data_IF_868708797420
#
_entry.id   IF_868708797420
#
_cell.length_a   1.000
_cell.length_b   1.000
_cell.length_c   1.000
_cell.angle_alpha   90.00
_cell.angle_beta   90.00
_cell.angle_gamma   90.00
#
_symmetry.space_group_name_H-M   'P 1'
#
loop_
_entity.id
_entity.type
_entity.pdbx_description
1 polymer ?
#
# COMPACT_ATOMS: atom_id res chain seq x y z
N UNK A 1 -11.48 28.97 60.31
CA UNK A 1 -12.00 27.64 60.21
C UNK A 1 -11.60 26.91 58.92
N UNK A 2 -10.64 26.98 58.31
CA UNK A 2 -10.46 25.54 57.16
C UNK A 2 -11.23 25.59 55.70
N UNK A 3 -10.95 26.22 54.73
CA UNK A 3 -11.02 25.44 53.53
C UNK A 3 -12.34 24.50 53.26
N UNK A 4 -12.71 24.89 52.43
CA UNK A 4 -12.17 24.01 50.65
C UNK A 4 -12.87 24.56 49.32
N UNK A 5 -12.08 24.92 48.51
CA UNK A 5 -12.71 25.23 47.59
C UNK A 5 -13.57 23.96 46.84
N UNK A 6 -13.73 23.83 45.62
CA UNK A 6 -14.88 22.92 45.00
C UNK A 6 -15.38 23.27 43.81
N UNK A 7 -14.36 23.48 42.71
CA UNK A 7 -14.26 23.86 41.69
C UNK A 7 -14.74 22.09 40.93
N UNK A 8 -16.05 22.42 40.45
CA UNK A 8 -16.28 21.33 39.58
C UNK A 8 -16.33 21.68 37.95
N UNK A 9 -15.17 21.26 37.40
CA UNK A 9 -15.29 21.95 36.11
C UNK A 9 -15.56 20.56 35.50
N UNK A 10 -16.81 20.72 35.29
CA UNK A 10 -17.55 19.48 34.10
C UNK A 10 -16.53 19.16 32.73
N UNK A 11 -15.05 18.90 32.90
CA UNK A 11 -14.78 18.62 32.01
C UNK A 11 -15.39 16.82 30.91
N UNK A 12 -16.05 16.60 30.76
CA UNK A 12 -15.91 15.17 29.86
C UNK A 12 -16.41 16.00 28.50
N UNK A 13 -16.02 15.97 27.37
CA UNK A 13 -15.82 15.81 26.40
C UNK A 13 -15.79 14.13 26.22
N UNK A 14 -16.74 13.81 25.84
CA UNK A 14 -17.26 12.05 25.78
C UNK A 14 -17.03 12.05 24.16
N UNK A 15 -16.28 11.25 23.94
CA UNK A 15 -16.07 10.55 22.36
C UNK A 15 -14.80 11.62 22.04
N UNK A 16 -13.85 10.61 22.22
CA UNK A 16 -12.62 10.51 20.93
C UNK A 16 -13.44 9.76 20.28
N UNK A 17 -14.18 9.76 19.21
CA UNK A 17 -14.31 9.69 18.14
C UNK A 17 -13.00 8.64 17.75
N UNK A 18 -12.96 7.49 17.65
CA UNK A 18 -11.97 6.86 17.44
C UNK A 18 -11.95 6.47 16.14
N UNK A 19 -11.56 7.59 15.34
CA UNK A 19 -11.09 7.46 13.78
C UNK A 19 -9.59 6.30 14.68
N UNK A 20 -9.78 4.60 14.41
CA UNK A 20 -9.14 3.78 13.77
C UNK A 20 -8.41 4.46 12.38
N UNK A 21 -7.84 5.40 12.29
CA UNK A 21 -7.12 6.20 11.52
C UNK A 21 -6.54 4.92 10.62
N UNK A 22 -6.86 4.73 9.47
CA UNK A 22 -6.78 3.80 8.34
C UNK A 22 -5.49 4.06 8.10
N UNK A 23 -4.59 3.43 8.67
CA UNK A 23 -3.15 3.84 8.50
C UNK A 23 -3.07 2.98 7.57
N UNK A 24 -2.30 4.13 6.32
CA UNK A 24 -1.46 2.79 5.37
C UNK A 24 0.37 2.57 5.72
N UNK A 25 0.56 1.62 5.75
CA UNK A 25 1.72 0.86 6.11
C UNK A 25 2.64 0.43 5.15
N UNK A 26 3.47 0.65 4.66
CA UNK A 26 4.89 0.76 3.55
C UNK A 26 4.28 1.26 2.48
N UNK A 27 3.18 2.35 2.39
CA UNK A 27 3.44 2.99 0.83
C UNK A 27 2.68 4.15 1.89
N UNK A 28 2.06 5.12 1.05
CA UNK A 28 1.50 6.44 0.96
C UNK A 28 0.26 6.46 -0.11
N UNK A 29 -0.94 6.86 -0.01
CA UNK A 29 -1.94 7.93 -0.90
C UNK A 29 -0.92 9.07 -1.56
N UNK A 30 -1.32 9.08 -2.73
CA UNK A 30 -1.01 10.16 -3.32
C UNK A 30 -2.09 10.78 -4.39
N UNK A 31 -1.98 12.38 -4.68
CA UNK A 31 -3.33 12.94 -5.08
C UNK A 31 -3.30 12.72 -6.78
N UNK A 32 -4.30 13.47 -7.29
CA UNK A 32 -4.61 12.77 -8.84
C UNK A 32 -3.06 13.73 -9.61
N UNK A 33 -2.78 14.27 -9.29
CA UNK A 33 -1.42 15.61 -9.77
C UNK A 33 -0.18 15.41 -9.52
N UNK A 34 -0.28 14.16 -8.86
CA UNK A 34 0.75 13.10 -8.82
C UNK A 34 1.66 12.49 -9.89
N UNK A 35 3.32 13.53 -9.93
CA UNK A 35 3.94 12.92 -11.32
C UNK A 35 5.15 12.24 -10.62
N UNK A 36 5.50 11.32 -10.91
CA UNK A 36 6.75 10.54 -10.63
C UNK A 36 7.73 11.36 -10.90
N UNK A 37 9.03 11.93 -10.67
CA UNK A 37 9.94 12.00 -10.91
C UNK A 37 10.45 11.40 -12.24
N UNK A 38 10.95 9.80 -12.18
CA UNK A 38 11.45 9.38 -12.66
C UNK A 38 10.43 8.14 -13.13
N UNK A 39 10.29 7.48 -14.20
CA UNK A 39 9.85 6.00 -14.49
C UNK A 39 10.61 4.98 -15.12
N UNK A 40 10.54 4.46 -14.38
CA UNK A 40 11.41 3.23 -14.76
C UNK A 40 11.22 2.03 -15.24
N UNK A 41 9.73 2.10 -15.60
CA UNK A 41 8.92 1.47 -16.09
C UNK A 41 7.38 1.17 -15.78
N UNK A 42 6.46 1.07 -17.27
CA UNK A 42 5.32 1.15 -17.17
C UNK A 42 4.69 -0.27 -17.68
N UNK A 43 3.29 -0.63 -16.76
CA UNK A 43 2.85 -1.59 -17.19
C UNK A 43 1.26 -1.36 -16.91
N UNK A 44 0.99 -2.46 -17.76
CA UNK A 44 -1.14 -2.20 -18.23
C UNK A 44 -1.12 -3.59 -17.23
N UNK A 45 -2.54 -3.35 -16.34
CA UNK A 45 -3.23 -4.02 -15.27
C UNK A 45 -3.92 -5.03 -15.66
N UNK A 46 -3.90 -6.00 -15.89
CA UNK A 46 -4.73 -7.08 -16.54
C UNK A 46 -5.28 -8.16 -15.25
N UNK A 47 -6.77 -7.93 -15.06
CA UNK A 47 -7.19 -9.27 -13.83
C UNK A 47 -8.24 -8.38 -12.58
N UNK A 48 -7.91 -8.35 -11.61
CA UNK A 48 -9.01 -8.16 -10.47
C UNK A 48 -8.92 -6.96 -10.46
N UNK A 49 -8.74 -5.73 -11.10
CA UNK A 49 -8.58 -3.82 -10.70
C UNK A 49 -9.75 -3.21 -11.50
N UNK A 50 -9.95 -1.71 -11.15
CA UNK A 50 -10.55 -1.02 -11.76
C UNK A 50 -9.96 -0.62 -13.07
N UNK A 51 -11.04 -0.43 -14.20
CA UNK A 51 -10.76 -0.70 -15.45
C UNK A 51 -9.81 0.71 -15.95
N UNK A 52 -8.74 0.62 -16.28
CA UNK A 52 -8.01 1.98 -16.87
C UNK A 52 -6.90 2.19 -15.67
N UNK A 53 -6.46 1.01 -14.84
CA UNK A 53 -5.81 0.90 -13.56
C UNK A 53 -4.22 0.82 -14.15
N UNK A 54 -3.46 1.99 -13.94
CA UNK A 54 -2.08 1.54 -14.52
C UNK A 54 -1.15 1.79 -13.14
N UNK A 55 0.06 0.89 -13.79
CA UNK A 55 1.31 0.57 -12.78
C UNK A 55 2.40 1.35 -13.34
N UNK A 56 3.11 1.63 -12.13
CA UNK A 56 4.27 2.13 -12.79
C UNK A 56 5.56 1.58 -11.67
N UNK A 57 6.91 1.24 -12.27
CA UNK A 57 7.81 1.18 -11.28
C UNK A 57 8.49 2.26 -11.73
N UNK A 58 8.82 3.06 -9.91
CA UNK A 58 9.03 4.47 -9.98
C UNK A 58 10.47 4.62 -9.09
N UNK A 59 10.83 5.53 -9.72
CA UNK A 59 12.21 5.86 -8.44
C UNK A 59 11.44 6.88 -7.29
N UNK A 60 11.95 6.66 -6.16
CA UNK A 60 10.86 7.56 -5.18
C UNK A 60 12.23 7.57 -4.42
N UNK A 61 12.79 8.74 -3.81
CA UNK A 61 13.82 9.01 -2.39
C UNK A 61 15.14 8.43 -3.04
N UNK A 62 15.62 8.22 -4.72
CA UNK A 62 16.44 7.32 -4.65
C UNK A 62 16.65 5.85 -4.82
N UNK A 63 15.67 4.96 -4.51
CA UNK A 63 14.69 3.71 -4.06
C UNK A 63 13.99 3.45 -4.94
N UNK A 64 13.82 2.55 -5.51
CA UNK A 64 12.10 1.83 -6.55
C UNK A 64 11.22 1.55 -5.78
N UNK A 65 10.00 1.56 -6.60
CA UNK A 65 8.76 1.65 -5.64
C UNK A 65 7.94 1.66 -6.66
N UNK A 66 6.99 0.99 -6.53
CA UNK A 66 5.37 1.02 -7.08
C UNK A 66 4.10 2.18 -7.14
N UNK A 67 3.91 2.34 -8.25
CA UNK A 67 2.97 3.13 -8.02
C UNK A 67 1.80 2.57 -9.02
N UNK A 68 0.41 2.58 -8.43
CA UNK A 68 -0.92 2.20 -8.86
C UNK A 68 -1.73 3.33 -8.61
N UNK A 69 -2.14 3.78 -10.21
CA UNK A 69 -2.85 4.94 -10.39
C UNK A 69 -4.61 4.31 -10.91
N UNK A 70 -5.16 4.73 -10.27
CA UNK A 70 -6.84 4.20 -10.85
C UNK A 70 -6.98 5.78 -11.93
N UNK A 71 -7.99 5.21 -12.74
CA UNK A 71 -9.39 6.26 -13.37
C UNK A 71 -9.72 7.54 -12.63
N UNK A 72 -9.66 7.47 -11.37
CA UNK A 72 -10.94 8.53 -10.45
C UNK A 72 -9.64 9.25 -9.75
N UNK A 73 -8.12 9.53 -10.83
CA UNK A 73 -6.85 10.08 -10.08
C UNK A 73 -6.30 9.82 -9.06
N UNK A 74 -7.14 8.78 -7.99
CA UNK A 74 -6.36 8.59 -6.82
C UNK A 74 -4.83 7.73 -7.29
N UNK A 75 -3.99 7.64 -6.38
CA UNK A 75 -3.19 7.14 -6.31
C UNK A 75 -2.56 6.28 -5.33
N UNK A 76 -1.57 5.50 -5.43
CA UNK A 76 -1.29 4.88 -4.17
C UNK A 76 0.18 4.26 -4.69
N UNK A 77 1.63 4.62 -3.77
CA UNK A 77 2.94 4.67 -4.22
C UNK A 77 3.22 2.97 -2.97
N UNK A 78 4.42 2.01 -3.14
CA UNK A 78 4.52 1.30 -2.62
C UNK A 78 5.48 1.21 -1.98
N UNK A 79 6.07 1.81 -0.86
CA UNK A 79 7.24 1.68 -0.49
C UNK A 79 8.03 0.85 -0.05
N UNK A 80 7.50 -0.19 0.52
CA UNK A 80 7.97 -1.57 1.27
C UNK A 80 8.61 -2.55 0.52
N UNK A 81 9.89 -2.44 0.20
CA UNK A 81 10.34 -3.03 -1.25
C UNK A 81 11.39 -4.33 -0.41
N UNK A 82 11.77 -5.20 -0.71
CA UNK A 82 12.65 -6.35 -1.07
C UNK A 82 12.37 -7.46 -2.34
N UNK A 83 13.59 -8.04 -2.08
CA UNK A 83 14.13 -8.94 -3.25
C UNK A 83 13.87 -10.28 -2.93
N UNK A 84 13.72 -11.60 -3.51
CA UNK A 84 13.28 -12.97 -3.05
C UNK A 84 13.08 -13.44 -4.83
N UNK A 85 13.83 -14.80 -4.82
CA UNK A 85 13.93 -15.76 -5.81
C UNK A 85 14.07 -14.79 -7.16
N UNK A 86 15.03 -14.09 -7.36
CA UNK A 86 14.85 -12.97 -8.38
C UNK A 86 13.82 -12.13 -8.76
N UNK A 87 13.16 -12.04 -7.88
CA UNK A 87 12.00 -10.77 -7.41
C UNK A 87 12.07 -9.59 -6.92
N UNK A 88 11.48 -8.67 -7.69
CA UNK A 88 11.50 -7.62 -6.65
C UNK A 88 10.05 -7.06 -6.30
N UNK A 89 9.47 -7.03 -4.93
CA UNK A 89 8.13 -7.10 -4.55
C UNK A 89 8.38 -5.75 -3.78
N UNK A 90 7.05 -5.25 -4.27
CA UNK A 90 7.00 -3.92 -3.72
C UNK A 90 5.36 -4.26 -2.78
N UNK A 91 4.74 -3.52 -1.35
CA UNK A 91 4.20 -3.63 -0.72
C UNK A 91 3.41 -2.47 -0.09
N UNK A 92 1.97 -2.21 -0.09
CA UNK A 92 1.42 -0.98 1.16
C UNK A 92 0.10 -1.88 1.22
N UNK A 93 -0.42 -1.56 2.34
CA UNK A 93 -1.54 -2.04 3.13
C UNK A 93 -2.02 -1.00 4.11
N UNK A 94 -3.37 -1.09 4.61
CA UNK A 94 -4.40 -0.15 4.95
C UNK A 94 -4.40 -1.05 6.39
N UNK A 95 -3.61 -0.52 7.56
CA UNK A 95 -3.89 -1.04 8.82
C UNK A 95 -5.19 -1.35 9.55
N UNK A 96 -5.82 -2.17 9.99
CA UNK A 96 -6.62 -2.44 10.73
C UNK A 96 -8.20 -2.42 9.96
N UNK A 97 -8.38 -1.69 8.55
CA UNK A 97 -9.55 -2.21 8.47
C UNK A 97 -9.71 -1.95 6.62
N UNK A 98 -8.56 -2.28 5.29
CA UNK A 98 -8.31 -2.53 4.69
C UNK A 98 -7.62 -3.33 4.12
N UNK A 99 -7.72 -3.41 2.53
CA UNK A 99 -6.82 -4.71 1.70
C UNK A 99 -5.13 -4.20 2.14
N UNK A 100 -4.39 -5.41 1.67
CA UNK A 100 -3.07 -5.16 1.44
C UNK A 100 -2.51 -5.45 -0.20
N UNK A 101 -1.76 -4.81 -0.60
CA UNK A 101 -1.31 -4.62 -1.92
C UNK A 101 0.11 -5.27 -1.85
N UNK A 102 0.65 -6.43 -3.06
CA UNK A 102 1.66 -6.79 -3.33
C UNK A 102 1.99 -6.59 -3.88
N UNK A 103 2.83 -5.99 -4.70
CA UNK A 103 3.19 -6.26 -6.70
C UNK A 103 4.67 -7.42 -6.45
N UNK A 104 5.13 -7.88 -7.45
CA UNK A 104 6.05 -8.31 -7.73
C UNK A 104 6.20 -7.93 -9.21
N UNK A 105 7.56 -7.79 -9.46
CA UNK A 105 8.50 -7.69 -11.10
C UNK A 105 9.49 -8.56 -11.10
N UNK A 106 10.05 -9.18 -11.86
CA UNK A 106 10.86 -9.95 -12.42
C UNK A 106 12.39 -8.96 -12.22
N UNK A 107 13.16 -9.26 -11.29
CA UNK A 107 14.18 -8.35 -11.02
C UNK A 107 14.87 -7.58 -12.80
N UNK A 108 15.32 -8.76 -13.30
CA UNK A 108 15.89 -8.47 -14.94
C UNK A 108 14.99 -7.80 -15.98
N UNK A 109 13.45 -7.92 -15.45
CA UNK A 109 12.03 -7.44 -16.05
C UNK A 109 12.14 -8.48 -17.40
N UNK A 110 12.43 -9.52 -17.51
CA UNK A 110 12.21 -10.62 -18.49
C UNK A 110 10.88 -11.05 -18.74
N UNK A 111 10.19 -10.99 -17.75
CA UNK A 111 8.54 -11.84 -17.69
C UNK A 111 7.84 -10.76 -16.93
N UNK A 112 6.23 -10.96 -17.17
CA UNK A 112 5.26 -10.11 -16.58
C UNK A 112 5.34 -10.49 -14.77
N UNK A 113 4.70 -9.02 -14.21
CA UNK A 113 4.75 -8.99 -13.01
C UNK A 113 3.27 -9.26 -12.53
N UNK A 114 2.85 -9.31 -11.26
CA UNK A 114 1.56 -9.38 -10.67
C UNK A 114 1.51 -8.34 -9.76
N UNK A 115 0.50 -8.39 -9.52
CA UNK A 115 -0.15 -7.81 -7.95
C UNK A 115 -1.41 -9.00 -7.04
N UNK A 116 -1.31 -9.06 -6.22
CA UNK A 116 -1.85 -9.99 -5.22
C UNK A 116 -2.17 -8.90 -4.10
N UNK A 117 -3.76 -9.22 -4.00
CA UNK A 117 -4.93 -7.97 -3.05
C UNK A 117 -5.33 -9.48 -2.02
N UNK A 118 -4.37 -8.91 -0.56
CA UNK A 118 -5.28 -9.71 0.32
C UNK A 118 -6.32 -9.14 1.29
N UNK A 119 -7.33 -9.91 1.27
CA UNK A 119 -8.27 -8.76 2.00
C UNK A 119 -7.90 -8.84 3.45
N UNK A 120 -8.72 -7.68 4.42
CA UNK A 120 -8.21 -7.75 5.83
C UNK A 120 -8.51 -8.85 6.35
N UNK A 121 -7.32 -8.80 7.49
CA UNK A 121 -6.96 -10.07 8.29
C UNK A 121 -6.20 -11.14 7.46
N UNK A 122 -5.58 -11.02 6.35
CA UNK A 122 -5.33 -12.44 6.06
C UNK A 122 -3.62 -11.91 6.01
N UNK A 123 -3.52 -11.16 6.27
CA UNK A 123 -1.68 -10.07 6.20
C UNK A 123 -1.82 -9.72 8.03
N UNK A 124 -0.18 -10.07 8.17
CA UNK A 124 -0.21 -9.37 9.53
C UNK A 124 0.54 -8.33 8.99
N UNK A 125 0.79 -6.85 9.58
CA UNK A 125 1.38 -5.85 9.24
C UNK A 125 1.61 -5.19 10.81
N UNK A 126 2.92 -4.80 10.86
CA UNK A 126 3.44 -4.22 11.45
C UNK A 126 4.15 -3.24 10.88
N UNK A 127 3.57 -1.73 11.48
CA UNK A 127 3.87 -0.40 11.23
C UNK A 127 5.75 -0.76 11.77
N UNK A 128 6.47 -0.42 10.32
CA UNK A 128 7.87 -0.16 10.11
C UNK A 128 8.20 -1.97 9.42
N UNK A 129 7.83 -2.71 9.61
CA UNK A 129 8.95 -3.68 8.90
C UNK A 129 8.10 -5.55 8.83
N UNK A 130 6.62 -5.35 8.74
CA UNK A 130 6.10 -6.87 8.57
C UNK A 130 4.79 -6.80 7.64
N UNK A 131 4.83 -6.19 6.82
CA UNK A 131 3.97 -6.51 5.00
C UNK A 131 4.71 -7.73 4.72
N UNK A 132 4.25 -8.93 5.45
CA UNK A 132 4.69 -9.87 4.53
C UNK A 132 3.33 -10.90 4.86
N UNK A 133 2.59 -11.24 3.77
CA UNK A 133 1.35 -11.73 3.83
C UNK A 133 1.54 -13.15 4.65
N UNK A 134 1.11 -13.41 5.26
CA UNK A 134 0.97 -15.51 5.88
C UNK A 134 -0.15 -15.58 5.64
N UNK A 135 -0.22 -17.08 4.96
CA UNK A 135 1.13 -17.49 4.04
C UNK A 135 1.13 -17.15 2.57
N UNK A 136 1.92 -16.31 1.77
CA UNK A 136 2.20 -16.58 0.66
C UNK A 136 2.53 -18.15 0.46
N UNK A 137 1.65 -18.21 -0.53
CA UNK A 137 1.61 -19.30 -1.39
C UNK A 137 2.18 -18.86 -2.83
N UNK A 138 3.25 -19.33 -2.66
CA UNK A 138 3.78 -19.25 -4.53
C UNK A 138 3.39 -19.62 -5.87
N UNK A 139 2.23 -20.15 -5.43
CA UNK A 139 1.85 -21.29 -6.39
C UNK A 139 0.28 -20.85 -6.78
N UNK A 140 0.03 -19.64 -5.66
CA UNK A 140 -1.14 -18.66 -6.38
C UNK A 140 -1.09 -17.73 -7.46
N UNK A 141 -2.01 -17.72 -8.04
CA UNK A 141 -1.87 -16.82 -9.69
C UNK A 141 -2.18 -15.42 -8.88
N UNK A 142 -1.58 -14.31 -9.14
CA UNK A 142 -1.86 -12.74 -9.19
C UNK A 142 -3.43 -12.61 -9.49
N UNK A 143 -4.17 -11.80 -8.81
CA UNK A 143 -4.92 -11.49 -8.83
C UNK A 143 -5.05 -10.50 -10.27
N UNK A 144 -3.93 -9.91 -10.19
CA UNK A 144 -3.76 -8.38 -11.43
C UNK A 144 -2.04 -8.97 -12.04
N UNK A 145 -2.42 -9.16 -13.36
CA UNK A 145 -1.00 -9.68 -14.20
C UNK A 145 -0.30 -8.25 -14.66
N UNK A 146 0.73 -7.81 -14.43
CA UNK A 146 1.08 -6.11 -14.75
C UNK A 146 1.99 -7.01 -16.28
N UNK A 147 1.58 -6.34 -17.34
CA UNK A 147 2.19 -6.53 -18.64
C UNK A 147 3.26 -5.46 -19.01
N UNK A 148 4.52 -5.33 -19.17
CA UNK A 148 5.45 -4.18 -19.45
C UNK A 148 4.86 -3.55 -20.63
N UNK A 149 4.33 -2.21 -20.59
CA UNK A 149 3.96 -1.40 -21.83
C UNK A 149 5.18 -1.05 -22.90
N UNK A 150 4.73 -1.25 -24.22
CA UNK A 150 6.10 -1.05 -24.93
C UNK A 150 5.59 0.49 -25.45
#
# INVERSE_FOLDING_TARGET
MKKVLVILISLLIAGCASVASTMLIGGRMVKDDYKPSKILAAYNAVGNMPEGTQFYLIEQRGRPAMYGKDNSGMGMIYEKHWTENGRDYFAAAFYGHGPAYISFIPSDRSQEGGVFIYEHGTYQGTPGDRLRPMPYNPKSRPDVRLIPSK
#
